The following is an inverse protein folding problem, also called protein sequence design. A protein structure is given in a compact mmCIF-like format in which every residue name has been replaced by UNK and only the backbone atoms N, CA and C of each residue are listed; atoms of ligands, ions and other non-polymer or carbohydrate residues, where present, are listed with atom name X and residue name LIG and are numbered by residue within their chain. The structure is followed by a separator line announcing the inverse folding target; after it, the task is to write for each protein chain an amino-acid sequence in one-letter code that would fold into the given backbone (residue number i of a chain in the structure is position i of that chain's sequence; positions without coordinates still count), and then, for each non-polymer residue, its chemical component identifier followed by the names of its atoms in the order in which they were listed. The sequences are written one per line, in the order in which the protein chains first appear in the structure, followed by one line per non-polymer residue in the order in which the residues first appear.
data_IF_737180114572
#
_entry.id   IF_737180114572
#
_cell.length_a   1.000
_cell.length_b   1.000
_cell.length_c   1.000
_cell.angle_alpha   90.00
_cell.angle_beta   90.00
_cell.angle_gamma   90.00
#
_symmetry.space_group_name_H-M   'P 1'
#
loop_
_entity.id
_entity.type
_entity.pdbx_description
1 polymer ?
#
# COMPACT_ATOMS: atom_id res chain seq x y z
N UNK A 1 6.60 -12.98 9.15
CA UNK A 1 5.79 -12.44 9.66
C UNK A 1 6.28 -11.07 8.59
N UNK A 2 5.65 -10.45 7.79
CA UNK A 2 5.69 -9.31 7.11
C UNK A 2 4.79 -8.18 7.07
N UNK A 3 5.62 -6.89 8.14
CA UNK A 3 4.53 -5.99 8.74
C UNK A 3 3.77 -6.63 9.46
N UNK A 4 2.51 -6.77 8.82
CA UNK A 4 1.14 -6.83 9.90
C UNK A 4 0.48 -8.16 9.47
N UNK A 5 0.93 -9.02 7.81
CA UNK A 5 0.28 -10.14 7.80
C UNK A 5 1.49 -11.46 7.71
N UNK A 6 1.28 -12.28 7.72
CA UNK A 6 2.01 -13.54 7.35
C UNK A 6 2.09 -14.23 6.44
N UNK A 7 2.72 -14.32 5.47
CA UNK A 7 3.36 -14.26 4.40
C UNK A 7 2.30 -15.58 3.56
N UNK A 8 2.33 -16.87 4.33
CA UNK A 8 1.37 -17.95 3.93
C UNK A 8 -0.23 -17.73 3.99
N UNK A 9 -0.47 -16.43 4.65
CA UNK A 9 -1.98 -15.57 4.89
C UNK A 9 -2.31 -15.01 4.09
N UNK A 10 -1.53 -14.14 3.53
CA UNK A 10 -1.05 -13.33 2.23
C UNK A 10 -1.68 -14.19 1.48
N UNK A 11 -1.20 -15.64 0.76
CA UNK A 11 -1.11 -16.34 -0.19
C UNK A 11 -2.18 -16.95 -0.72
N UNK A 12 -2.84 -17.39 0.54
CA UNK A 12 -4.26 -18.00 1.02
C UNK A 12 -5.16 -17.30 0.35
N UNK A 13 -4.68 -16.24 1.18
CA UNK A 13 -5.58 -14.98 0.82
C UNK A 13 -5.81 -14.46 -1.01
N UNK A 14 -4.73 -14.19 -1.29
CA UNK A 14 -4.63 -13.54 -2.81
C UNK A 14 -5.27 -15.05 -3.77
N UNK A 15 -4.43 -15.76 -3.60
CA UNK A 15 -5.14 -17.48 -4.13
C UNK A 15 -6.11 -18.07 -4.35
N UNK A 16 -6.54 -17.87 -3.38
CA UNK A 16 -8.57 -17.66 -3.52
C UNK A 16 -9.23 -17.20 -4.21
N UNK A 17 -8.52 -15.49 -4.40
CA UNK A 17 -9.32 -14.41 -4.93
C UNK A 17 -8.95 -14.60 -6.19
N UNK A 18 -7.33 -14.30 -7.04
CA UNK A 18 -7.05 -14.67 -8.07
C UNK A 18 -6.34 -15.10 -8.70
N UNK A 19 -6.13 -16.57 -8.37
CA UNK A 19 -5.94 -17.48 -8.67
C UNK A 19 -3.81 -17.92 -8.25
N UNK A 20 -2.96 -18.35 -8.58
CA UNK A 20 -1.32 -18.78 -8.28
C UNK A 20 -0.94 -17.97 -7.91
N UNK A 21 -0.41 -17.61 -6.82
CA UNK A 21 0.40 -16.30 -6.59
C UNK A 21 2.03 -16.69 -6.40
N UNK A 22 2.66 -16.01 -6.92
CA UNK A 22 4.39 -16.12 -6.91
C UNK A 22 4.82 -15.77 -5.54
N UNK A 23 5.50 -16.76 -4.46
CA UNK A 23 5.54 -16.56 -3.24
C UNK A 23 6.73 -15.17 -2.45
N UNK A 24 7.97 -15.51 -4.00
CA UNK A 24 8.85 -14.78 -3.79
C UNK A 24 8.59 -13.23 -4.33
N UNK A 25 7.72 -13.33 -5.42
CA UNK A 25 7.25 -12.14 -5.48
C UNK A 25 6.48 -11.17 -4.44
N UNK A 26 5.64 -11.81 -4.53
CA UNK A 26 4.49 -11.74 -3.41
C UNK A 26 5.03 -10.94 -1.31
N UNK A 27 6.74 -11.95 -1.44
CA UNK A 27 7.35 -11.23 -0.15
C UNK A 27 7.77 -9.99 -0.53
N UNK A 28 8.16 -9.41 -1.65
CA UNK A 28 9.11 -8.40 -1.51
C UNK A 28 7.66 -7.46 -1.97
N UNK A 29 6.61 -7.45 -2.09
CA UNK A 29 5.36 -6.89 -2.76
C UNK A 29 5.35 -6.38 -0.73
N UNK A 30 5.26 -7.34 -0.36
CA UNK A 30 4.69 -7.42 0.81
C UNK A 30 5.41 -6.35 1.59
N UNK A 31 6.82 -6.21 2.08
CA UNK A 31 7.76 -5.34 2.30
C UNK A 31 7.28 -3.93 1.54
N UNK A 32 6.89 -3.67 -0.24
CA UNK A 32 6.76 -2.35 0.06
C UNK A 32 5.10 -1.99 0.29
N UNK A 33 4.85 -2.77 0.34
CA UNK A 33 3.35 -2.13 0.94
C UNK A 33 3.55 -1.92 2.04
N UNK A 34 3.87 -2.79 3.60
CA UNK A 34 4.29 -2.29 4.47
C UNK A 34 4.83 -0.87 4.67
N UNK A 35 6.03 -0.63 3.71
CA UNK A 35 6.78 0.45 4.20
C UNK A 35 6.23 1.89 3.29
N UNK A 36 4.88 1.96 2.52
CA UNK A 36 4.30 2.44 2.29
C UNK A 36 2.94 2.79 3.35
N UNK A 37 2.59 1.94 3.79
CA UNK A 37 1.37 2.16 4.92
C UNK A 37 2.23 2.52 6.24
N UNK A 38 3.10 2.42 6.16
CA UNK A 38 4.36 3.51 7.64
C UNK A 38 4.24 4.57 7.16
N UNK A 39 4.75 5.44 6.12
CA UNK A 39 4.71 6.13 5.27
C UNK A 39 4.14 7.42 5.91
N UNK A 40 2.38 6.55 5.84
CA UNK A 40 1.56 7.47 6.26
C UNK A 40 1.04 7.93 7.51
N UNK A 41 1.48 7.31 8.25
CA UNK A 41 1.28 7.31 10.03
C UNK A 41 2.82 8.28 10.84
N UNK A 42 3.97 8.65 9.80
CA UNK A 42 5.46 8.99 10.22
C UNK A 42 4.63 10.32 10.52
N UNK A 43 3.61 11.68 10.26
CA UNK A 43 3.98 12.80 9.85
C UNK A 43 4.48 13.60 11.28
N UNK A 44 4.18 13.58 12.56
CA UNK A 44 4.85 13.74 14.04
C UNK A 44 6.43 13.64 14.12
N UNK A 45 7.01 12.71 13.25
CA UNK A 45 8.84 12.59 13.48
C UNK A 45 8.80 11.69 14.78
N UNK A 46 7.61 11.37 15.63
CA UNK A 46 7.52 10.57 17.12
C UNK A 46 8.17 8.92 16.86
N UNK A 47 7.62 8.13 16.03
CA UNK A 47 7.96 6.72 15.81
C UNK A 47 8.78 5.87 15.26
N UNK A 48 9.89 6.63 15.38
CA UNK A 48 11.38 5.42 15.36
C UNK A 48 10.81 4.00 16.02
N UNK A 49 10.67 2.92 15.73
CA UNK A 49 10.67 1.72 16.57
C UNK A 49 9.03 0.99 16.63
N UNK A 50 7.98 1.29 16.54
CA UNK A 50 7.00 0.94 16.85
C UNK A 50 6.24 1.14 15.42
N UNK A 51 5.45 -0.20 15.21
CA UNK A 51 4.30 -0.13 13.70
C UNK A 51 3.24 1.43 14.00
N UNK A 52 3.30 1.87 13.19
CA UNK A 52 1.98 2.93 13.32
C UNK A 52 1.04 2.80 13.54
N UNK A 53 0.34 0.76 13.38
CA UNK A 53 -0.94 0.48 13.48
C UNK A 53 -1.15 -0.48 14.50
N UNK A 54 -2.18 -0.71 15.25
CA UNK A 54 -2.88 -0.15 15.74
C UNK A 54 -2.75 1.00 16.71
N UNK A 55 -3.44 1.95 16.80
CA UNK A 55 -2.78 3.22 17.40
C UNK A 55 -3.28 2.96 18.68
N UNK A 56 -3.45 3.57 19.32
CA UNK A 56 -4.10 4.17 20.80
C UNK A 56 -5.43 4.32 20.63
N UNK A 57 -6.74 3.45 21.35
CA UNK A 57 -7.89 3.50 21.16
C UNK A 57 -8.36 2.82 19.41
N UNK A 58 -7.50 2.21 18.96
CA UNK A 58 -7.89 1.55 17.59
C UNK A 58 -8.58 0.42 18.11
N UNK A 59 -9.75 -0.80 17.99
CA UNK A 59 -9.85 -1.86 17.98
C UNK A 59 -9.37 -2.58 17.18
N UNK A 60 -9.61 -4.27 17.50
CA UNK A 60 -9.22 -5.64 16.39
C UNK A 60 -9.26 -4.94 15.44
N UNK A 61 -10.70 -4.06 14.75
CA UNK A 61 -10.71 -4.21 13.19
C UNK A 61 -10.23 -3.68 12.57
N UNK A 62 -9.26 -2.84 12.98
CA UNK A 62 -8.61 -1.29 12.15
C UNK A 62 -7.29 -2.57 11.90
N UNK A 63 -6.99 -3.59 12.46
CA UNK A 63 -5.58 -4.29 12.15
C UNK A 63 -6.30 -5.39 11.18
N UNK A 64 -7.13 -6.29 11.12
CA UNK A 64 -7.79 -7.04 10.22
C UNK A 64 -7.82 -5.67 8.67
N UNK A 65 -8.14 -4.62 8.86
CA UNK A 65 -8.50 -3.50 7.90
C UNK A 65 -7.45 -3.41 7.34
N UNK A 66 -5.82 -3.19 8.13
CA UNK A 66 -4.62 -2.53 7.71
C UNK A 66 -4.00 -3.99 7.27
N UNK A 67 -4.17 -5.26 7.83
CA UNK A 67 -3.73 -6.07 6.58
C UNK A 67 -4.02 -6.19 5.30
N UNK A 68 -5.77 -6.42 5.34
CA UNK A 68 -6.23 -6.56 3.86
C UNK A 68 -5.38 -5.55 2.91
N UNK A 69 -5.36 -4.25 3.40
CA UNK A 69 -4.50 -2.76 2.90
C UNK A 69 -3.39 -3.36 2.56
N UNK A 70 -2.19 -4.12 3.55
CA UNK A 70 -0.93 -4.43 3.11
C UNK A 70 -0.97 -5.54 1.68
N UNK A 71 -2.04 -6.83 1.87
CA UNK A 71 -2.32 -7.57 0.94
C UNK A 71 -2.86 -6.91 -0.67
N UNK A 72 -3.59 -6.11 -0.32
CA UNK A 72 -4.24 -5.63 -1.44
C UNK A 72 -3.40 -5.09 -2.67
N UNK A 73 -2.51 -3.90 -1.42
CA UNK A 73 -1.52 -3.58 -2.28
C UNK A 73 -0.49 -4.39 -2.80
N UNK A 74 0.06 -4.74 -2.26
CA UNK A 74 1.57 -5.84 -2.54
C UNK A 74 0.62 -6.86 -3.92
N UNK A 75 -0.48 -7.12 -3.62
CA UNK A 75 -1.02 -8.02 -5.31
C UNK A 75 -1.22 -6.97 -5.93
N UNK A 76 -1.49 -5.55 -6.11
CA UNK A 76 -1.25 -4.81 -7.16
C UNK A 76 -0.10 -4.44 -7.34
N UNK A 77 1.00 -3.99 -6.28
CA UNK A 77 1.78 -3.65 -6.76
C UNK A 77 2.43 -5.32 -8.21
N UNK A 78 2.66 -6.64 -7.66
CA UNK A 78 2.89 -7.49 -8.28
C UNK A 78 2.40 -7.62 -9.60
N UNK A 79 0.99 -6.91 -9.89
CA UNK A 79 0.39 -7.29 -11.22
C UNK A 79 0.15 -6.04 -12.10
N UNK A 80 1.23 -5.35 -11.61
CA UNK A 80 1.36 -3.65 -12.20
C UNK A 80 0.30 -3.03 -12.30
N UNK A 81 -0.11 -2.70 -11.75
CA UNK A 81 -1.20 -1.80 -10.55
C UNK A 81 -0.93 -0.32 -11.24
N UNK A 82 -2.22 0.23 -11.40
CA UNK A 82 -1.82 1.50 -12.52
C UNK A 82 -0.56 1.28 -13.31
N UNK A 83 -0.33 1.49 -14.70
CA UNK A 83 0.80 1.52 -15.27
C UNK A 83 1.40 2.70 -15.14
N UNK A 84 1.11 3.93 -14.71
CA UNK A 84 1.38 5.41 -14.17
C UNK A 84 2.34 4.95 -13.08
N UNK A 85 2.26 4.13 -12.40
CA UNK A 85 2.87 4.11 -10.89
C UNK A 85 4.38 3.39 -11.15
N UNK A 86 4.38 2.46 -12.71
CA UNK A 86 5.76 1.62 -12.51
C UNK A 86 6.56 2.69 -13.45
N UNK A 87 5.79 3.70 -13.93
CA UNK A 87 6.49 5.15 -14.85
C UNK A 87 7.44 5.74 -13.61
N UNK A 88 6.96 6.23 -12.44
CA UNK A 88 8.00 5.87 -11.22
C UNK A 88 8.98 5.57 -10.69
N UNK A 89 9.00 4.68 -10.42
CA UNK A 89 10.13 3.51 -9.81
C UNK A 89 11.12 3.39 -11.66
N UNK A 90 10.45 3.25 -12.59
CA UNK A 90 11.90 3.52 -14.08
C UNK A 90 11.76 5.22 -14.10
N UNK A 91 12.96 5.92 -13.28
CA UNK A 91 13.15 7.33 -13.11
C UNK A 91 12.94 7.50 -14.88
N UNK A 92 12.70 8.90 -14.06
CA UNK A 92 11.94 9.85 -15.47
C UNK A 92 13.50 10.00 -16.23
N UNK A 93 13.63 9.33 -17.09
CA UNK A 93 14.72 8.88 -18.38
C UNK A 93 13.60 9.01 -19.94
N UNK A 94 13.59 10.35 -20.45
CA UNK A 94 13.30 10.60 -21.95
C UNK A 94 12.00 11.57 -22.36
N UNK A 95 11.10 11.79 -21.27
CA UNK A 95 9.91 12.36 -22.13
C UNK A 95 10.24 13.98 -20.78
N UNK A 96 9.90 14.77 -22.44
CA UNK A 96 9.63 15.96 -22.23
C UNK A 96 8.23 16.37 -21.23
N UNK A 97 8.66 17.63 -20.54
CA UNK A 97 7.49 18.28 -19.40
C UNK A 97 6.33 18.61 -20.34
N UNK A 98 6.39 18.57 -21.35
CA UNK A 98 4.93 18.94 -22.27
C UNK A 98 3.88 18.29 -22.01
N UNK A 99 4.00 17.05 -21.79
CA UNK A 99 3.33 15.73 -22.07
C UNK A 99 2.67 15.42 -20.90
N UNK A 100 2.95 15.76 -19.94
CA UNK A 100 2.81 15.75 -18.24
C UNK A 100 1.82 15.44 -17.74
N UNK A 101 0.10 15.40 -18.61
CA UNK A 101 -0.91 15.33 -18.38
C UNK A 101 -1.35 13.73 -18.08
N UNK A 102 -0.40 12.56 -17.14
CA UNK A 102 -0.82 11.56 -16.54
C UNK A 102 -1.81 11.83 -15.82
N UNK A 103 -3.25 11.80 -16.29
CA UNK A 103 -4.11 12.07 -15.25
C UNK A 103 -4.58 11.28 -13.95
N UNK A 104 -3.81 11.06 -13.15
CA UNK A 104 -4.04 10.49 -12.33
C UNK A 104 -5.60 10.32 -11.44
N UNK A 105 -5.64 9.12 -11.13
CA UNK A 105 -7.04 9.29 -10.15
C UNK A 105 -6.51 9.54 -8.69
N UNK A 106 -6.84 10.82 -8.45
CA UNK A 106 -7.16 11.72 -7.36
C UNK A 106 -7.90 10.63 -5.83
N UNK A 107 -8.02 9.50 -6.12
CA UNK A 107 -8.92 8.59 -5.12
C UNK A 107 -8.45 7.75 -4.82
N UNK A 108 -6.56 7.68 -5.59
CA UNK A 108 -5.80 6.77 -4.87
C UNK A 108 -4.75 7.02 -4.09
N UNK A 109 -4.38 8.73 -4.14
CA UNK A 109 -3.59 9.37 -3.62
C UNK A 109 -3.90 10.10 -1.97
N UNK A 110 -2.72 9.65 -1.09
CA UNK A 110 -3.11 9.55 0.01
C UNK A 110 -1.95 11.06 0.31
N UNK A 111 -1.70 11.96 0.98
CA UNK A 111 -0.63 12.76 1.03
C UNK A 111 0.30 13.22 -0.45
N UNK A 112 1.76 12.45 -0.01
CA UNK A 112 2.87 12.30 -1.66
C UNK A 112 2.54 11.14 -1.89
N UNK A 113 1.72 9.95 -1.22
CA UNK A 113 1.89 8.34 -0.89
C UNK A 113 0.65 7.90 -2.11
N UNK A 114 1.13 6.71 -3.28
CA UNK A 114 -0.15 6.25 -4.03
C UNK A 114 -0.11 5.60 -4.22
N UNK A 115 -1.11 4.65 -3.93
CA UNK A 115 -1.63 3.60 -3.66
C UNK A 115 -1.90 2.79 -5.03
N UNK A 116 -1.25 1.24 -4.93
CA UNK A 116 -1.58 0.67 -6.08
C UNK A 116 -3.29 0.46 -6.57
N UNK A 117 -3.34 -0.18 -5.43
CA UNK A 117 -5.07 -0.74 -5.30
C UNK A 117 -6.14 0.82 -4.84
N UNK A 118 -6.67 0.97 -5.39
CA UNK A 118 -8.20 1.99 -4.98
C UNK A 118 -8.60 0.92 -3.86
N UNK A 119 -8.61 -0.11 -3.71
CA UNK A 119 -9.60 -0.44 -2.33
C UNK A 119 -8.70 -0.13 -1.10
N UNK A 120 -7.46 -0.43 -1.34
CA UNK A 120 -6.06 -0.26 -0.35
C UNK A 120 -6.40 1.36 0.06
N UNK A 121 -6.26 1.89 -1.20
CA UNK A 121 -6.81 3.82 -0.82
C UNK A 121 -7.83 4.12 -0.09
N UNK A 122 -8.90 3.54 -0.36
CA UNK A 122 -9.80 3.80 0.16
C UNK A 122 -9.78 3.55 1.74
N UNK A 123 -9.76 2.19 1.83
CA UNK A 123 -9.47 1.78 3.31
C UNK A 123 -8.31 3.28 4.28
N UNK A 124 -7.28 3.06 3.70
CA UNK A 124 -6.31 3.69 3.87
C UNK A 124 -6.83 5.54 4.54
N UNK A 125 -7.86 5.95 3.62
CA UNK A 125 -7.99 7.73 3.51
C UNK A 125 -8.98 7.27 5.01
N UNK A 126 -9.78 6.53 5.34
CA UNK A 126 -10.85 6.71 6.66
C UNK A 126 -9.31 6.88 7.42
N UNK A 127 -8.42 6.05 8.27
CA UNK A 127 -7.36 6.36 9.15
C UNK A 127 -6.44 7.66 8.95
N UNK A 128 -6.52 8.35 7.38
CA UNK A 128 -5.51 9.20 7.51
C UNK A 128 -6.41 10.53 7.62
N UNK A 129 -7.95 10.33 7.88
CA UNK A 129 -8.64 11.59 8.18
C UNK A 129 -8.79 11.64 9.43
N UNK A 130 -8.82 10.35 10.58
CA UNK A 130 -9.16 10.64 11.59
C UNK A 130 -7.79 11.45 13.09
N UNK A 131 -7.54 12.11 12.00
CA UNK A 131 -6.44 12.68 12.95
C UNK A 131 -7.16 14.32 12.93
N UNK A 132 -8.31 14.51 13.77
CA UNK A 132 -8.59 15.74 14.39
C UNK A 132 -8.28 15.96 15.97
#
# INVERSE_FOLDING_TARGET
MIGYVAVEEAQAFLTARYGEIDKEELEKALYQAFDKIEAIGARNGRMQGEKNFPRLGDGEEVMKLIQRVQMLEAYAMMNGGNEDIKRLGKGISGKSIGDMSVSYDRSQKIGEITFASVEAARIMKRFSRKTF
#
